data_IF_950432581549
#
_entry.id   IF_950432581549
#
_cell.length_a   1.000
_cell.length_b   1.000
_cell.length_c   1.000
_cell.angle_alpha   90.00
_cell.angle_beta   90.00
_cell.angle_gamma   90.00
#
_symmetry.space_group_name_H-M   'P 1'
#
loop_
_entity.id
_entity.type
_entity.pdbx_description
1 polymer ?
#
# COMPACT_ATOMS: atom_id res chain seq x y z
N UNK A 1 -13.52 3.77 -0.60
CA UNK A 1 -11.92 3.81 -0.83
C UNK A 1 -11.57 3.10 -1.40
N UNK A 2 -11.86 1.99 -2.15
CA UNK A 2 -11.08 0.42 -2.67
C UNK A 2 -10.92 1.39 -3.81
N UNK A 3 -11.68 1.91 -4.87
CA UNK A 3 -11.32 1.70 -5.98
C UNK A 3 -10.27 2.96 -6.21
N UNK A 4 -10.34 4.19 -4.98
CA UNK A 4 -9.17 5.04 -5.14
C UNK A 4 -7.94 4.39 -4.74
N UNK A 5 -7.79 3.53 -3.51
CA UNK A 5 -6.37 2.55 -3.45
C UNK A 5 -6.28 2.09 -4.44
N UNK A 6 -7.21 1.37 -5.09
CA UNK A 6 -6.82 0.84 -6.77
C UNK A 6 -6.16 1.17 -7.30
N UNK A 7 -6.49 2.38 -7.81
CA UNK A 7 -6.08 3.56 -8.82
C UNK A 7 -4.37 3.69 -8.16
N UNK A 8 -4.16 4.48 -6.90
CA UNK A 8 -2.86 4.57 -6.42
C UNK A 8 -2.07 3.30 -5.90
N UNK A 9 -2.38 2.16 -5.95
CA UNK A 9 -1.38 1.28 -6.56
C UNK A 9 -0.84 0.64 -8.06
N UNK A 10 -2.09 0.86 -8.85
CA UNK A 10 -1.81 0.94 -10.78
C UNK A 10 -0.56 1.94 -10.43
N UNK A 11 -1.28 3.08 -9.75
CA UNK A 11 -0.15 4.40 -10.16
C UNK A 11 1.32 4.20 -9.87
N UNK A 12 1.49 3.27 -8.73
CA UNK A 12 2.66 3.44 -8.29
C UNK A 12 3.36 1.93 -8.87
N UNK A 13 3.03 0.99 -10.20
CA UNK A 13 3.04 0.60 -11.05
C UNK A 13 3.99 1.15 -12.03
N UNK A 14 4.24 2.65 -12.57
CA UNK A 14 4.34 2.83 -13.38
C UNK A 14 6.04 2.74 -13.33
N UNK A 15 6.73 2.80 -14.57
CA UNK A 15 8.30 2.78 -14.49
C UNK A 15 9.02 3.66 -14.11
N UNK A 16 8.50 4.94 -13.98
CA UNK A 16 8.84 6.38 -13.24
C UNK A 16 8.79 6.04 -12.07
N UNK A 17 8.38 5.39 -11.47
CA UNK A 17 7.71 5.01 -9.91
C UNK A 17 9.01 4.39 -8.92
N UNK A 18 9.84 3.54 -9.68
CA UNK A 18 10.99 2.64 -9.77
C UNK A 18 12.28 3.49 -9.49
N UNK A 19 12.13 4.31 -10.45
CA UNK A 19 13.34 5.54 -10.37
C UNK A 19 13.86 6.03 -9.36
N UNK A 20 15.47 6.36 -8.88
CA UNK A 20 15.96 6.97 -7.60
C UNK A 20 15.82 7.67 -7.02
N UNK A 21 14.60 7.55 -5.88
CA UNK A 21 14.32 9.05 -5.28
C UNK A 21 13.99 8.54 -3.70
N UNK A 22 14.77 8.54 -3.33
CA UNK A 22 14.35 7.76 -1.64
C UNK A 22 14.41 9.32 -0.91
N UNK A 23 14.40 10.04 -1.16
CA UNK A 23 14.45 11.66 -0.20
C UNK A 23 13.53 12.88 -1.85
N UNK A 24 13.38 12.21 -2.95
CA UNK A 24 13.08 12.61 -4.03
C UNK A 24 11.35 12.61 -4.15
N UNK A 25 10.29 12.52 -3.60
CA UNK A 25 8.87 11.47 -3.75
C UNK A 25 8.08 12.38 -4.45
N UNK A 26 8.73 13.25 -5.25
CA UNK A 26 7.90 14.74 -6.07
C UNK A 26 7.10 13.18 -7.05
N UNK A 27 7.29 12.41 -7.96
CA UNK A 27 6.73 11.71 -8.86
C UNK A 27 5.75 11.01 -8.68
N UNK A 28 6.02 10.19 -7.44
CA UNK A 28 4.45 9.50 -6.95
C UNK A 28 3.45 10.20 -6.36
N UNK A 29 4.09 11.48 -5.30
CA UNK A 29 3.25 12.27 -5.19
C UNK A 29 2.52 13.27 -5.98
N UNK A 30 3.72 13.71 -6.75
CA UNK A 30 2.98 15.22 -7.99
C UNK A 30 1.78 14.39 -8.92
N UNK A 31 1.66 13.34 -9.16
CA UNK A 31 0.61 12.37 -9.65
C UNK A 31 -0.68 11.94 -8.81
N UNK A 32 0.00 11.68 -7.94
CA UNK A 32 -1.29 10.98 -6.62
C UNK A 32 -1.59 12.06 -5.91
N UNK A 33 -1.08 13.29 -5.94
CA UNK A 33 -1.01 14.38 -4.40
C UNK A 33 -2.49 15.10 -4.32
N UNK A 34 -3.16 15.07 -5.02
CA UNK A 34 -4.89 15.66 -5.12
C UNK A 34 -5.62 14.52 -3.76
N UNK A 35 -4.92 13.38 -3.57
CA UNK A 35 -5.47 12.46 -2.54
C UNK A 35 -4.52 12.08 -1.79
N UNK A 36 -3.42 11.70 -1.99
CA UNK A 36 -2.31 11.31 -1.59
C UNK A 36 -1.32 12.34 -0.47
N UNK A 37 -1.43 12.88 0.89
CA UNK A 37 -0.75 13.09 1.08
C UNK A 37 0.60 12.71 2.53
N UNK A 38 1.71 13.02 2.56
CA UNK A 38 2.66 12.66 3.03
C UNK A 38 2.89 13.44 4.19
N UNK A 39 3.17 12.86 5.78
CA UNK A 39 3.86 13.49 7.00
C UNK A 39 5.00 14.31 6.46
N UNK A 40 4.95 15.71 7.00
CA UNK A 40 5.59 16.50 6.21
C UNK A 40 6.68 16.76 7.04
N UNK A 41 7.01 15.79 7.99
CA UNK A 41 8.41 15.71 9.04
C UNK A 41 8.95 14.35 8.06
N UNK A 42 10.48 14.40 7.74
CA UNK A 42 11.07 12.99 7.86
C UNK A 42 10.91 12.31 9.09
N UNK A 43 10.58 10.99 8.69
CA UNK A 43 10.98 9.81 9.89
C UNK A 43 11.80 10.20 10.74
N UNK A 44 11.18 10.46 12.31
CA UNK A 44 12.29 10.34 12.89
C UNK A 44 13.92 9.54 13.17
N UNK A 45 15.37 10.11 12.98
CA UNK A 45 16.29 8.95 12.46
C UNK A 45 16.27 7.65 13.17
N UNK A 46 15.22 7.71 14.60
CA UNK A 46 15.62 6.75 15.53
C UNK A 46 13.97 5.92 15.11
N UNK A 47 12.97 6.59 14.35
CA UNK A 47 11.87 5.12 13.78
C UNK A 47 12.79 5.04 12.77
N UNK A 48 13.50 4.79 12.20
CA UNK A 48 14.42 3.91 11.34
C UNK A 48 14.09 2.60 11.66
N UNK A 49 13.59 1.66 11.06
CA UNK A 49 14.28 0.07 12.21
C UNK A 49 15.46 0.20 11.58
N UNK A 50 16.25 -1.17 12.17
CA UNK A 50 17.74 -1.48 12.13
C UNK A 50 17.94 -2.49 11.20
N UNK A 51 17.06 -2.40 10.05
CA UNK A 51 17.64 -3.12 8.32
C UNK A 51 17.34 -2.21 7.52
N UNK A 52 17.78 -0.83 7.39
CA UNK A 52 18.06 -0.17 6.17
C UNK A 52 16.57 0.02 5.54
N UNK A 53 15.86 -0.22 6.42
CA UNK A 53 14.24 0.37 6.03
C UNK A 53 13.79 1.51 6.06
N UNK A 54 14.27 2.85 5.21
CA UNK A 54 13.65 3.65 5.52
C UNK A 54 11.87 4.11 5.10
N UNK A 55 11.05 4.67 5.98
CA UNK A 55 9.56 4.41 7.00
C UNK A 55 9.08 5.93 6.66
N UNK A 56 8.24 5.87 5.36
CA UNK A 56 7.29 7.38 5.41
C UNK A 56 6.26 7.03 5.52
N UNK A 57 5.72 7.38 6.46
CA UNK A 57 3.56 7.80 6.28
C UNK A 57 2.99 8.71 5.86
N UNK A 58 1.57 8.84 5.51
CA UNK A 58 1.07 9.17 4.59
C UNK A 58 -0.37 8.85 4.97
N UNK A 59 -1.59 9.48 4.34
CA UNK A 59 -3.03 8.93 4.25
C UNK A 59 -3.52 9.33 2.88
N UNK A 60 -4.56 8.52 2.32
CA UNK A 60 -5.17 8.74 1.21
C UNK A 60 -6.57 9.31 1.67
N UNK A 61 -6.68 11.15 1.63
CA UNK A 61 -8.25 11.26 2.13
C UNK A 61 -9.13 11.57 0.63
N UNK A 62 -10.18 10.60 0.96
CA UNK A 62 -11.39 10.18 0.16
C UNK A 62 -12.67 10.20 0.97
N UNK A 63 -13.90 10.79 0.72
CA UNK A 63 -15.03 10.77 1.40
C UNK A 63 -15.36 10.39 2.51
N UNK A 64 -15.31 10.74 3.62
CA UNK A 64 -15.43 10.08 5.21
C UNK A 64 -14.31 9.02 5.19
N UNK A 65 -13.09 8.46 4.94
CA UNK A 65 -12.64 7.42 4.99
C UNK A 65 -11.14 8.17 4.87
N UNK A 66 -10.18 7.92 5.72
CA UNK A 66 -8.89 7.73 5.38
C UNK A 66 -8.12 5.95 5.04
N UNK A 67 -7.30 6.43 4.30
CA UNK A 67 -6.12 4.73 4.34
C UNK A 67 -5.22 5.56 4.61
N UNK A 68 -4.55 4.87 6.54
CA UNK A 68 -2.63 4.95 6.04
C UNK A 68 -2.11 4.31 5.02
N UNK A 69 -0.99 5.14 4.68
CA UNK A 69 0.24 4.44 3.87
C UNK A 69 1.18 5.12 4.35
N UNK A 70 2.26 3.68 4.33
CA UNK A 70 3.71 3.73 4.81
C UNK A 70 4.11 2.97 4.01
N UNK A 71 5.50 3.66 2.85
CA UNK A 71 6.19 3.42 2.28
C UNK A 71 7.51 2.94 2.43
N UNK A 72 8.14 1.99 2.20
CA UNK A 72 9.35 1.20 2.86
C UNK A 72 10.28 0.78 1.97
N UNK A 73 11.65 1.66 2.09
CA UNK A 73 13.02 0.94 1.08
C UNK A 73 14.20 1.81 1.65
N UNK A 74 15.33 1.85 0.88
CA UNK A 74 16.53 2.33 1.39
C UNK A 74 16.57 3.63 0.57
N UNK A 75 17.79 4.16 0.77
CA UNK A 75 17.93 5.59 0.01
C UNK A 75 18.08 5.66 -1.11
N UNK A 76 17.75 4.58 -2.16
CA UNK A 76 17.88 4.41 -3.26
C UNK A 76 16.41 4.08 -4.36
N UNK A 77 15.82 3.50 -3.70
CA UNK A 77 14.20 2.95 -3.96
C UNK A 77 13.60 2.63 -2.73
N UNK A 78 11.86 2.95 -3.00
CA UNK A 78 10.81 2.37 -2.60
C UNK A 78 11.12 0.74 -2.86
N UNK A 79 10.79 0.24 -2.01
CA UNK A 79 10.84 -1.65 -1.98
C UNK A 79 9.36 -1.97 -1.97
N UNK A 80 8.47 -0.93 -1.14
CA UNK A 80 7.51 -1.59 -0.63
C UNK A 80 6.45 -0.68 -0.40
N UNK A 81 5.11 -0.51 -0.39
CA UNK A 81 4.01 0.19 0.05
C UNK A 81 3.34 -0.30 0.46
N UNK A 82 2.92 -0.37 2.26
CA UNK A 82 1.41 -0.81 2.59
C UNK A 82 0.54 0.12 3.05
N UNK A 83 -0.87 -0.11 2.60
CA UNK A 83 -2.18 0.69 2.92
C UNK A 83 -3.09 0.19 3.62
N UNK A 84 -3.14 0.40 4.61
CA UNK A 84 -3.84 0.03 5.83
C UNK A 84 -5.39 0.64 5.63
N UNK A 85 -6.49 -0.01 5.53
CA UNK A 85 -7.80 0.15 5.58
C UNK A 85 -8.01 -0.08 7.10
N UNK A 86 -9.03 1.05 7.51
CA UNK A 86 -9.48 1.06 9.01
C UNK A 86 -10.27 0.14 9.51
N UNK A 87 -11.37 -0.17 8.47
CA UNK A 87 -12.34 -1.23 8.21
C UNK A 87 -11.94 -2.44 7.51
N UNK A 88 -11.94 -3.74 7.83
CA UNK A 88 -12.37 -4.82 7.19
C UNK A 88 -12.81 -4.52 5.99
N UNK A 89 -11.85 -5.15 5.09
CA UNK A 89 -12.46 -5.48 3.45
C UNK A 89 -12.82 -6.74 3.16
N UNK A 90 -13.96 -6.93 3.81
CA UNK A 90 -14.40 -8.28 4.07
C UNK A 90 -15.08 -9.07 2.27
N UNK A 91 -14.48 -8.39 1.50
CA UNK A 91 -14.88 -9.31 -0.04
C UNK A 91 -13.69 -8.64 -1.13
N UNK A 92 -12.42 -8.34 -0.29
CA UNK A 92 -11.34 -8.02 -1.76
C UNK A 92 -12.12 -7.52 -2.27
N UNK A 93 -13.15 -6.19 -1.83
CA UNK A 93 -13.33 -4.80 -2.95
C UNK A 93 -12.26 -4.04 -3.17
N UNK A 94 -11.13 -4.07 -2.79
CA UNK A 94 -9.65 -3.59 -3.66
C UNK A 94 -9.22 -4.84 -4.72
N UNK A 95 -9.53 -5.78 -4.63
CA UNK A 95 -9.10 -6.90 -5.44
C UNK A 95 -10.18 -6.58 -7.11
N UNK A 96 -11.18 -6.35 -6.54
CA UNK A 96 -12.05 -6.16 -7.34
C UNK A 96 -11.76 -4.79 -8.04
N UNK A 97 -12.01 -3.68 -7.15
CA UNK A 97 -11.22 -2.64 -7.97
C UNK A 97 -9.99 -2.69 -8.81
N UNK A 98 -9.25 -3.17 -8.62
CA UNK A 98 -7.83 -3.59 -9.41
C UNK A 98 -8.89 -4.01 -10.79
N UNK A 99 -9.36 -5.38 -10.90
CA UNK A 99 -9.90 -5.78 -11.84
C UNK A 99 -11.12 -4.84 -12.88
N UNK A 100 -11.36 -3.98 -11.92
CA UNK A 100 -11.87 -3.35 -13.29
C UNK A 100 -10.98 -2.20 -13.14
N UNK A 101 -10.21 -1.53 -12.89
CA UNK A 101 -9.03 -0.56 -13.77
C UNK A 101 -8.53 -1.45 -14.30
N UNK A 102 -8.68 -2.77 -14.98
CA UNK A 102 -8.17 -3.67 -16.18
C UNK A 102 -6.52 -4.49 -15.17
N UNK A 103 -6.27 -4.46 -14.45
CA UNK A 103 -5.43 -5.29 -14.05
C UNK A 103 -5.77 -6.48 -13.65
N UNK A 104 -4.70 -7.29 -13.97
CA UNK A 104 -4.42 -8.89 -13.98
C UNK A 104 -3.73 -9.24 -12.58
N UNK A 105 -4.69 -10.10 -12.18
CA UNK A 105 -3.89 -10.73 -10.52
C UNK A 105 -4.10 -11.95 -10.42
N UNK A 106 -2.89 -12.86 -10.83
CA UNK A 106 -2.50 -14.25 -10.72
C UNK A 106 -2.30 -14.46 -9.20
N UNK A 107 -3.17 -15.59 -8.65
CA UNK A 107 -2.59 -16.02 -7.41
C UNK A 107 -1.27 -16.37 -7.42
N UNK A 108 -0.67 -16.18 -6.32
CA UNK A 108 1.06 -16.90 -6.07
C UNK A 108 0.44 -17.84 -4.27
N UNK A 109 0.18 -17.11 -3.91
CA UNK A 109 0.09 -17.84 -2.15
C UNK A 109 -1.64 -17.63 -1.30
N UNK A 110 -2.07 -18.44 -0.67
CA UNK A 110 -3.48 -18.37 -0.29
C UNK A 110 -3.35 -18.80 1.47
N UNK A 111 -3.24 -18.48 2.47
CA UNK A 111 -3.68 -19.02 3.41
C UNK A 111 -4.58 -18.81 3.98
N UNK A 112 -4.93 -18.97 5.54
CA UNK A 112 -6.22 -18.93 6.42
C UNK A 112 -6.11 -16.76 7.13
N UNK A 113 -4.41 -16.66 7.29
CA UNK A 113 -4.10 -14.92 7.39
C UNK A 113 -3.79 -13.80 6.51
N UNK A 114 -3.93 -14.75 5.19
CA UNK A 114 -3.34 -13.91 4.13
C UNK A 114 -3.80 -14.37 2.81
N UNK A 115 -4.00 -13.56 1.97
CA UNK A 115 -3.94 -13.95 0.39
C UNK A 115 -2.89 -13.03 -0.27
N UNK A 116 -2.18 -13.38 -1.55
CA UNK A 116 -0.84 -12.61 -1.84
C UNK A 116 -1.01 -12.92 -3.83
N UNK A 117 -1.57 -12.31 -4.62
CA UNK A 117 -0.94 -12.44 -6.04
C UNK A 117 -0.16 -11.50 -6.62
N UNK A 118 0.33 -11.90 -7.79
CA UNK A 118 0.89 -11.03 -8.51
C UNK A 118 0.45 -10.11 -8.89
N UNK A 119 0.26 -8.68 -9.37
CA UNK A 119 -0.74 -7.76 -9.69
C UNK A 119 0.54 -7.37 -10.70
N UNK A 120 -0.23 -7.24 -12.13
CA UNK A 120 0.09 -6.89 -13.24
C UNK A 120 -0.75 -6.22 -14.02
N UNK A 121 -0.54 -4.73 -14.79
CA UNK A 121 -0.88 -4.37 -15.65
C UNK A 121 -0.44 -3.63 -17.27
N UNK A 122 -1.02 -3.52 -18.32
CA UNK A 122 -0.38 -3.08 -19.52
C UNK A 122 0.89 -1.77 -19.00
N UNK A 123 1.90 -2.00 -19.66
CA UNK A 123 2.88 -0.83 -19.87
C UNK A 123 3.40 -0.78 -18.41
N UNK A 124 3.34 -1.36 -17.38
CA UNK A 124 3.64 -1.18 -15.89
C UNK A 124 4.15 -2.52 -15.10
N UNK A 125 5.72 -2.10 -14.30
CA UNK A 125 6.13 -2.68 -13.62
C UNK A 125 5.05 -3.85 -13.13
N UNK A 126 5.11 -5.50 -12.68
CA UNK A 126 4.29 -5.98 -11.60
C UNK A 126 5.05 -5.95 -10.52
N UNK A 127 4.03 -6.73 -9.83
CA UNK A 127 4.12 -6.45 -8.35
C UNK A 127 3.71 -7.50 -7.67
N UNK A 128 4.37 -7.92 -6.73
CA UNK A 128 3.56 -8.52 -5.01
C UNK A 128 2.33 -7.54 -4.62
N UNK A 129 1.07 -8.38 -4.40
CA UNK A 129 0.29 -7.82 -3.72
C UNK A 129 -0.37 -8.15 -2.68
N UNK A 130 0.06 -8.11 -1.15
CA UNK A 130 -0.32 -9.51 -0.18
C UNK A 130 -1.72 -8.39 0.46
N UNK A 131 -2.68 -9.29 0.82
CA UNK A 131 -3.43 -8.86 2.01
C UNK A 131 -3.47 -9.44 2.79
N UNK A 132 -3.47 -9.29 4.26
CA UNK A 132 -3.52 -9.31 5.77
C UNK A 132 -5.04 -9.11 6.26
N UNK A 133 -5.75 -9.82 6.77
CA UNK A 133 -6.63 -9.00 7.64
C UNK A 133 -6.19 -8.85 9.10
N UNK A 134 -6.22 -8.26 10.04
CA UNK A 134 -6.21 -8.32 11.19
C UNK A 134 -7.02 -7.89 12.04
N UNK A 135 -7.27 -8.55 12.95
CA UNK A 135 -8.21 -8.33 13.95
C UNK A 135 -7.89 -8.39 15.60
N UNK A 136 -8.48 -7.47 16.46
CA UNK A 136 -8.46 -7.63 18.18
C UNK A 136 -8.42 -8.66 18.54
N UNK A 137 -7.60 -8.91 19.09
CA UNK A 137 -8.38 -10.31 19.78
C UNK A 137 -9.84 -10.84 20.41
N UNK A 138 -10.32 -11.48 20.08
CA UNK A 138 -11.64 -12.01 21.02
C UNK A 138 -11.48 -11.87 22.57
N UNK A 139 -10.58 -11.44 23.31
CA UNK A 139 -10.24 -11.14 24.75
C UNK A 139 -9.87 -10.16 24.48
N UNK A 140 -10.05 -8.90 23.82
CA UNK A 140 -9.75 -7.55 24.08
C UNK A 140 -11.19 -7.27 24.97
N UNK A 141 -10.78 -6.36 26.17
CA UNK A 141 -11.80 -5.13 26.66
C UNK A 141 -12.25 -4.25 25.96
N UNK A 142 -11.54 -4.12 24.93
CA UNK A 142 -12.12 -2.98 23.80
C UNK A 142 -12.53 -3.66 23.06
N UNK A 143 -13.79 -2.93 22.11
CA UNK A 143 -14.54 -3.32 20.77
C UNK A 143 -13.65 -4.00 19.96
N UNK A 144 -13.91 -5.20 19.26
CA UNK A 144 -14.08 -5.69 18.46
C UNK A 144 -13.22 -4.91 17.29
N UNK A 145 -12.12 -4.76 16.59
CA UNK A 145 -11.78 -4.17 15.69
C UNK A 145 -10.95 -5.09 14.52
N UNK A 146 -11.33 -4.68 13.08
CA UNK A 146 -10.90 -5.36 11.88
C UNK A 146 -10.26 -4.14 11.51
N UNK A 147 -9.28 -4.66 10.30
CA UNK A 147 -8.69 -3.64 9.36
C UNK A 147 -7.76 -4.85 8.63
N UNK A 148 -7.77 -4.40 6.92
CA UNK A 148 -6.62 -5.01 6.15
C UNK A 148 -5.53 -4.04 5.87
N UNK A 149 -4.49 -4.63 5.62
CA UNK A 149 -3.32 -4.35 5.29
C UNK A 149 -2.93 -4.67 4.24
N UNK A 150 -2.99 -4.01 3.10
CA UNK A 150 -2.47 -4.41 1.42
C UNK A 150 -0.86 -4.32 1.73
N UNK A 151 0.11 -5.04 1.29
CA UNK A 151 1.12 -4.45 0.97
C UNK A 151 1.39 -4.82 -0.52
N UNK A 152 2.12 -4.16 -1.56
CA UNK A 152 2.08 -3.38 -2.53
C UNK A 152 3.92 -3.69 -2.67
N UNK A 153 4.58 -4.82 -2.68
CA UNK A 153 5.63 -5.14 -3.01
C UNK A 153 6.59 -5.38 -4.67
N UNK A 154 7.19 -4.23 -4.60
CA UNK A 154 7.85 -4.13 -6.18
C UNK A 154 9.13 -5.23 -5.98
N UNK A 155 9.00 -5.75 -7.34
CA UNK A 155 10.25 -6.98 -7.57
C UNK A 155 11.30 -5.89 -7.99
N UNK A 156 12.43 -6.07 -7.59
CA UNK A 156 13.13 -5.33 -7.75
C UNK A 156 14.78 -5.29 -9.18
#
# INVERSE_FOLDING_TARGET
MERLTARLMIEALAPSSHGDWAYGWGPVSARTARHMHWHLFEPDPRDRPDDYVARRNGWIDGPGQNVGVSAFGGERRVTELSFELSRPDHRGAVFDALRAEGAGLELLRESEDFVEYRLSIAERHPANLMAIEHCTSPRSAAAQRCWTIYTLRFDG
#
